data_IF_947350977915
#
_entry.id   IF_947350977915
#
_cell.length_a   1.000
_cell.length_b   1.000
_cell.length_c   1.000
_cell.angle_alpha   90.00
_cell.angle_beta   90.00
_cell.angle_gamma   90.00
#
_symmetry.space_group_name_H-M   'P 1'
#
loop_
_entity.id
_entity.type
_entity.pdbx_description
1 polymer ?
#
# COMPACT_ATOMS: atom_id res chain seq x y z
N UNK A 1 -17.65 18.40 2.72
CA UNK A 1 -16.93 20.09 2.97
C UNK A 1 -15.56 19.73 4.08
N UNK A 2 -16.44 19.08 5.42
CA UNK A 2 -15.42 19.12 6.75
C UNK A 2 -14.82 17.60 6.70
N UNK A 3 -15.69 16.51 6.09
CA UNK A 3 -14.40 15.07 5.93
C UNK A 3 -13.59 14.90 5.19
N UNK A 4 -14.09 15.31 3.70
CA UNK A 4 -13.18 15.15 2.43
C UNK A 4 -11.96 16.14 2.88
N UNK A 5 -11.96 17.49 3.46
CA UNK A 5 -10.73 17.90 3.78
C UNK A 5 -10.02 17.38 4.81
N UNK A 6 -10.31 16.45 5.75
CA UNK A 6 -9.83 16.00 6.82
C UNK A 6 -9.14 14.54 6.28
N UNK A 7 -9.52 13.45 5.38
CA UNK A 7 -9.10 12.86 4.43
C UNK A 7 -7.50 13.40 3.60
N UNK A 8 -7.84 14.36 2.81
CA UNK A 8 -7.29 15.04 2.05
C UNK A 8 -5.51 15.82 3.03
N UNK A 9 -6.06 15.97 4.15
CA UNK A 9 -4.59 16.40 4.92
C UNK A 9 -4.07 14.82 5.71
N UNK A 10 -4.45 13.80 5.87
CA UNK A 10 -4.03 12.45 5.70
C UNK A 10 -3.20 12.11 5.01
N UNK A 11 -3.68 11.82 3.68
CA UNK A 11 -2.91 11.17 2.32
C UNK A 11 -1.52 11.72 2.75
N UNK A 12 -0.75 12.52 2.97
CA UNK A 12 0.90 12.64 2.79
C UNK A 12 1.39 12.41 4.21
N UNK A 13 0.38 12.12 5.52
CA UNK A 13 1.16 11.14 6.23
C UNK A 13 0.99 10.15 5.95
N UNK A 14 -0.15 9.10 5.47
CA UNK A 14 -0.30 7.78 5.00
C UNK A 14 0.78 7.70 4.25
N UNK A 15 1.64 8.06 3.26
CA UNK A 15 2.66 7.65 2.23
C UNK A 15 3.50 8.12 3.18
N UNK A 16 4.06 8.89 4.29
CA UNK A 16 5.24 8.81 5.10
C UNK A 16 5.41 8.03 6.09
N UNK A 17 3.81 7.18 6.34
CA UNK A 17 3.95 6.21 7.01
C UNK A 17 4.39 4.62 6.45
N UNK A 18 4.29 4.40 5.27
CA UNK A 18 4.52 3.96 4.26
C UNK A 18 5.87 3.44 3.94
N UNK A 19 7.00 4.54 3.88
CA UNK A 19 7.87 4.67 3.73
C UNK A 19 8.89 4.56 5.14
N UNK A 20 8.26 4.42 6.16
CA UNK A 20 8.54 3.81 7.38
C UNK A 20 9.27 2.52 7.09
N UNK A 21 10.79 2.35 7.85
CA UNK A 21 11.47 0.85 7.91
C UNK A 21 10.69 0.60 9.08
N UNK A 22 9.98 0.85 9.87
CA UNK A 22 9.52 0.29 11.24
C UNK A 22 8.19 -0.98 10.76
N UNK A 23 8.41 -2.05 11.10
CA UNK A 23 7.70 -3.14 11.03
C UNK A 23 7.02 -3.33 11.82
N UNK A 24 6.12 -2.87 12.63
CA UNK A 24 5.08 -2.33 13.28
C UNK A 24 4.61 -1.74 12.99
N UNK A 25 4.28 -1.10 12.57
CA UNK A 25 4.08 0.14 11.38
C UNK A 25 3.85 -0.61 10.10
N UNK A 26 4.42 -1.27 9.42
CA UNK A 26 4.18 -1.63 8.30
C UNK A 26 3.25 -2.68 8.69
N UNK A 27 2.86 -3.51 9.65
CA UNK A 27 1.93 -4.20 10.19
C UNK A 27 0.71 -3.50 10.33
N UNK A 28 0.44 -2.45 10.99
CA UNK A 28 -0.57 -2.07 11.42
C UNK A 28 -1.20 -1.38 10.23
N UNK A 29 -0.40 -0.64 9.47
CA UNK A 29 -1.13 -0.10 8.05
C UNK A 29 -1.66 -1.19 7.07
N UNK A 30 -0.52 -2.52 7.01
CA UNK A 30 -1.23 -3.31 6.31
C UNK A 30 -2.69 -4.07 6.32
N UNK A 31 -2.27 -4.43 7.99
CA UNK A 31 -3.82 -5.23 8.53
C UNK A 31 -5.30 -4.13 8.15
N UNK A 32 -5.08 -2.85 8.37
CA UNK A 32 -6.07 -2.16 8.11
C UNK A 32 -6.57 -1.18 6.87
N UNK A 33 -5.75 -1.79 5.90
CA UNK A 33 -5.44 -0.68 4.71
C UNK A 33 -6.89 -1.25 4.00
N UNK A 34 -7.64 -1.81 4.50
CA UNK A 34 -9.36 -1.98 3.87
C UNK A 34 -10.08 -0.64 4.21
N UNK A 35 -9.65 -0.02 5.47
CA UNK A 35 -10.37 0.85 5.83
C UNK A 35 -9.81 2.74 5.21
N UNK A 36 -8.92 2.00 4.70
CA UNK A 36 -8.38 3.50 3.92
C UNK A 36 -7.85 3.36 2.09
N UNK A 37 -7.73 2.19 2.00
CA UNK A 37 -7.12 1.98 0.81
C UNK A 37 -8.15 1.93 -0.59
N UNK A 38 -9.23 1.33 -0.43
CA UNK A 38 -10.38 1.97 -1.86
C UNK A 38 -10.54 3.65 -1.97
N UNK A 39 -10.26 4.53 -0.81
CA UNK A 39 -10.14 6.07 -0.68
C UNK A 39 -9.13 6.51 -1.46
N UNK A 40 -7.53 5.92 -1.69
CA UNK A 40 -6.53 6.31 -2.28
C UNK A 40 -6.65 6.65 -3.83
N UNK A 41 -6.24 7.83 -4.27
CA UNK A 41 -5.87 8.38 -5.41
C UNK A 41 -5.09 7.48 -5.79
N UNK A 42 -5.36 6.88 -7.22
CA UNK A 42 -4.65 6.09 -7.90
C UNK A 42 -3.35 6.34 -8.50
N UNK A 43 -3.31 7.65 -8.85
CA UNK A 43 -1.72 8.23 -9.39
C UNK A 43 -0.68 8.48 -7.61
N UNK A 44 -1.67 8.39 -6.76
CA UNK A 44 -0.82 8.29 -5.19
C UNK A 44 -0.40 7.00 -4.89
N UNK A 45 -1.47 6.25 -5.14
CA UNK A 45 -1.17 4.70 -5.05
C UNK A 45 0.26 4.14 -5.89
N UNK A 46 0.26 4.11 -7.25
CA UNK A 46 1.14 4.58 -8.16
C UNK A 46 2.61 4.92 -8.11
N UNK A 47 2.52 6.06 -7.75
CA UNK A 47 3.82 6.95 -7.63
C UNK A 47 4.27 7.01 -6.36
N UNK A 48 3.70 6.87 -5.44
CA UNK A 48 4.50 7.09 -3.73
C UNK A 48 3.67 6.08 -3.07
N UNK A 49 2.99 5.13 -2.93
CA UNK A 49 2.25 3.68 -1.89
C UNK A 49 3.36 2.39 -2.48
N UNK A 50 2.77 1.98 -4.00
CA UNK A 50 3.18 0.45 -4.09
C UNK A 50 4.79 0.11 -4.12
N UNK A 51 5.53 1.02 -3.95
CA UNK A 51 6.99 0.59 -4.22
C UNK A 51 7.66 -0.11 -2.67
N UNK A 52 7.21 1.37 -1.77
CA UNK A 52 6.91 1.07 0.10
C UNK A 52 6.53 -0.69 -0.03
N UNK A 53 5.06 -0.38 -0.49
CA UNK A 53 4.37 -1.93 -0.22
C UNK A 53 5.02 -3.09 -0.55
N UNK A 54 5.03 -3.24 -1.97
CA UNK A 54 5.58 -4.08 -2.59
C UNK A 54 7.06 -4.43 -1.83
N UNK A 55 7.82 -3.60 -1.18
CA UNK A 55 9.01 -4.04 -0.67
C UNK A 55 8.71 -5.54 0.65
N UNK A 56 7.64 -5.26 1.22
CA UNK A 56 7.02 -6.29 1.86
C UNK A 56 6.86 -7.58 1.46
N UNK A 57 6.60 -8.06 0.41
CA UNK A 57 7.07 -9.20 -0.15
C UNK A 57 8.40 -10.01 -0.06
N UNK A 58 9.51 -8.82 0.18
CA UNK A 58 10.65 -9.90 0.49
C UNK A 58 11.24 -9.46 2.43
N UNK A 59 9.85 -9.52 3.12
CA UNK A 59 10.37 -9.49 4.11
C UNK A 59 10.68 -10.89 5.20
N UNK A 60 11.09 -10.84 5.88
CA UNK A 60 11.82 -12.49 6.29
C UNK A 60 10.97 -12.88 7.45
N UNK A 61 10.10 -12.02 7.76
CA UNK A 61 8.61 -12.80 8.69
C UNK A 61 7.71 -12.73 7.75
N UNK A 62 7.03 -14.50 7.33
CA UNK A 62 6.23 -14.40 6.51
C UNK A 62 4.70 -13.82 6.87
N UNK A 63 4.41 -13.59 8.19
CA UNK A 63 3.19 -12.62 8.54
C UNK A 63 3.02 -11.77 7.73
N UNK A 64 3.90 -10.99 7.79
CA UNK A 64 3.86 -9.74 6.78
C UNK A 64 4.08 -9.63 5.70
N UNK A 65 4.83 -10.99 5.05
CA UNK A 65 4.69 -11.17 3.69
C UNK A 65 3.08 -11.84 2.84
N UNK A 66 2.64 -12.72 4.10
CA UNK A 66 1.20 -12.56 3.98
C UNK A 66 -0.03 -11.53 3.61
N UNK A 67 0.93 -10.53 5.37
CA UNK A 67 -0.04 -9.18 4.83
C UNK A 67 -0.19 -8.47 3.77
N UNK A 68 1.04 -8.63 3.47
CA UNK A 68 1.43 -7.64 1.80
C UNK A 68 0.57 -8.15 1.02
N UNK A 69 0.39 -9.51 0.42
CA UNK A 69 -0.09 -10.11 -0.38
C UNK A 69 -1.54 -9.69 -0.27
N UNK A 70 -2.49 -9.68 1.04
CA UNK A 70 -3.52 -9.34 1.21
C UNK A 70 -4.41 -7.71 0.77
N UNK A 71 -2.63 -6.95 1.21
CA UNK A 71 -3.10 -5.12 0.86
C UNK A 71 -2.83 -5.28 -0.34
N UNK A 72 -2.08 -5.69 -1.06
CA UNK A 72 -1.92 -5.21 -1.96
C UNK A 72 -3.21 -5.67 -3.43
N UNK A 73 -4.14 -6.93 -2.92
CA UNK A 73 -5.14 -7.06 -3.66
C UNK A 73 -6.32 -5.77 -3.54
N UNK A 74 -5.98 -5.61 -2.51
CA UNK A 74 -7.10 -3.99 -2.29
C UNK A 74 -6.50 -2.88 -3.30
N UNK A 75 -5.13 -2.94 -3.50
CA UNK A 75 -4.41 -1.09 -4.14
C UNK A 75 -4.33 -1.60 -5.75
N UNK A 76 -4.46 -3.05 -5.61
CA UNK A 76 -4.45 -3.61 -7.46
C UNK A 76 -5.18 -3.06 -8.07
N UNK A 77 -6.24 -2.80 -8.01
CA UNK A 77 -7.17 -2.22 -8.82
C UNK A 77 -6.77 -0.70 -9.17
N UNK A 78 -6.20 0.19 -8.46
CA UNK A 78 -5.65 1.24 -8.61
C UNK A 78 -3.93 1.25 -9.40
N UNK A 79 -3.86 0.06 -10.05
CA UNK A 79 -2.51 0.57 -10.76
C UNK A 79 -2.51 0.17 -12.07
N UNK A 80 -1.55 0.93 -12.84
CA UNK A 80 -1.55 0.84 -14.48
C UNK A 80 -1.24 -0.83 -14.36
N UNK A 81 -1.70 -0.91 -15.86
CA UNK A 81 -1.10 -2.42 -16.70
C UNK A 81 -0.07 -2.81 -16.76
N UNK A 82 0.54 -1.76 -17.08
CA UNK A 82 2.32 -1.44 -16.99
C UNK A 82 2.62 -2.18 -15.80
N UNK A 83 2.59 -1.90 -14.40
CA UNK A 83 3.13 -2.11 -12.92
C UNK A 83 1.99 -3.02 -12.77
N UNK A 84 1.09 -4.04 -13.12
CA UNK A 84 0.81 -4.73 -12.83
C UNK A 84 1.40 -6.35 -13.20
N UNK A 85 2.02 -6.28 -14.71
CA UNK A 85 2.76 -7.04 -15.61
C UNK A 85 4.03 -7.16 -15.18
N UNK A 86 4.48 -5.86 -15.13
CA UNK A 86 6.08 -5.82 -15.46
C UNK A 86 6.49 -5.91 -13.95
N UNK A 87 6.13 -5.76 -12.78
CA UNK A 87 6.88 -5.52 -11.65
C UNK A 87 5.20 -6.44 -10.70
N UNK A 88 4.40 -6.58 -10.60
CA UNK A 88 3.44 -7.08 -9.38
C UNK A 88 3.65 -8.85 -9.63
N UNK A 89 3.28 -9.14 -10.72
CA UNK A 89 3.58 -10.28 -11.13
C UNK A 89 4.86 -11.05 -10.51
N UNK A 90 5.91 -10.73 -10.60
CA UNK A 90 7.04 -11.05 -10.80
C UNK A 90 7.05 -11.16 -8.72
N UNK A 91 6.78 -10.71 -8.18
CA UNK A 91 6.52 -11.00 -6.84
C UNK A 91 6.01 -12.04 -6.18
N UNK A 92 5.06 -12.70 -7.35
CA UNK A 92 3.76 -13.62 -6.89
C UNK A 92 4.26 -14.59 -7.89
N UNK A 93 5.15 -14.67 -8.88
CA UNK A 93 5.73 -16.31 -9.73
C UNK A 93 6.53 -16.74 -8.49
#
# INVERSE_FOLDING_TARGET
MREEARAAALLPVLVRLFGSSDRALRRALLENVELYGPDLPAELVEKRVYADVAAGFQDGNPYLRELTLKAMAVLAPKLSQKLLSQDLLKHLA
#
